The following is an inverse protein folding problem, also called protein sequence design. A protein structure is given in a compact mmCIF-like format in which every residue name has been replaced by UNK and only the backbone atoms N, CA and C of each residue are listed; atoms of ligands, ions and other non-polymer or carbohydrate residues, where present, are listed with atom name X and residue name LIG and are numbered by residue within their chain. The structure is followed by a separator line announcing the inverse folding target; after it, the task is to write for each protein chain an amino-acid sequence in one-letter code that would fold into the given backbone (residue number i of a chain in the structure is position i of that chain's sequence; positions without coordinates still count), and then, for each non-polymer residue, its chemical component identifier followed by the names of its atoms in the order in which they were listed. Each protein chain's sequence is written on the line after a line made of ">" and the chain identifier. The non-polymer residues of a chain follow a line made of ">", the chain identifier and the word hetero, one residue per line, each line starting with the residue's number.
data_IF_848311359729
#
_entry.id   IF_848311359729
#
_cell.length_a   1.000
_cell.length_b   1.000
_cell.length_c   1.000
_cell.angle_alpha   90.00
_cell.angle_beta   90.00
_cell.angle_gamma   90.00
#
_symmetry.space_group_name_H-M   'P 1'
#
loop_
_entity.id
_entity.type
_entity.pdbx_description
1 polymer ?
#
# COMPACT_ATOMS: atom_id res chain seq x y z
N UNK A 1 -21.68 7.26 -49.14
CA UNK A 1 -21.72 7.59 -47.58
C UNK A 1 -22.80 7.02 -46.63
N UNK A 2 -22.24 6.26 -45.85
CA UNK A 2 -22.34 6.19 -44.28
C UNK A 2 -21.62 5.55 -43.04
N UNK A 3 -21.83 5.48 -42.51
CA UNK A 3 -22.26 6.04 -41.65
C UNK A 3 -22.05 6.98 -39.97
N UNK A 4 -22.38 7.43 -39.42
CA UNK A 4 -22.24 7.88 -37.50
C UNK A 4 -22.25 7.01 -37.12
N UNK A 5 -22.10 6.53 -35.99
CA UNK A 5 -22.63 6.19 -34.77
C UNK A 5 -22.74 6.91 -33.87
N UNK A 6 -23.28 7.89 -33.47
CA UNK A 6 -24.24 8.72 -32.53
C UNK A 6 -24.20 7.38 -30.93
N UNK A 7 -23.25 7.47 -30.26
CA UNK A 7 -23.19 6.91 -28.89
C UNK A 7 -23.68 7.89 -27.97
N UNK A 8 -25.20 8.00 -27.14
CA UNK A 8 -25.28 8.37 -26.23
C UNK A 8 -25.26 7.81 -24.97
N UNK A 9 -24.31 8.15 -24.83
CA UNK A 9 -23.90 7.79 -23.34
C UNK A 9 -24.93 8.68 -21.93
N UNK A 10 -25.69 7.85 -21.78
CA UNK A 10 -26.35 8.75 -20.41
C UNK A 10 -25.63 8.13 -19.13
N UNK A 11 -24.51 9.18 -18.92
CA UNK A 11 -24.26 9.23 -17.57
C UNK A 11 -25.10 9.33 -16.10
N UNK A 12 -25.62 8.50 -15.44
CA UNK A 12 -26.14 8.72 -14.41
C UNK A 12 -24.87 9.72 -13.41
N UNK A 13 -25.03 10.63 -13.20
CA UNK A 13 -24.20 11.32 -12.00
C UNK A 13 -24.30 10.94 -10.75
N UNK A 14 -23.35 9.85 -10.23
CA UNK A 14 -23.76 9.30 -8.98
C UNK A 14 -23.03 10.02 -8.19
N UNK A 15 -23.23 10.59 -6.91
CA UNK A 15 -22.30 11.59 -6.03
C UNK A 15 -20.76 11.05 -6.20
N UNK A 16 -20.00 11.85 -6.38
CA UNK A 16 -18.71 11.34 -6.07
C UNK A 16 -17.82 10.84 -5.35
N UNK A 17 -18.39 10.94 -4.27
CA UNK A 17 -17.70 10.91 -2.56
C UNK A 17 -18.40 9.41 -1.96
N UNK A 18 -17.68 8.16 -2.01
CA UNK A 18 -18.37 6.90 -1.11
C UNK A 18 -17.28 6.94 0.09
N UNK A 19 -18.52 6.59 1.28
CA UNK A 19 -17.94 6.52 2.65
C UNK A 19 -18.52 5.23 2.42
N UNK A 20 -17.62 4.51 3.13
CA UNK A 20 -17.72 3.02 3.88
C UNK A 20 -17.60 2.73 5.31
N UNK A 21 -18.08 2.06 6.43
CA UNK A 21 -17.50 1.56 7.72
C UNK A 21 -17.94 0.30 7.88
N UNK A 22 -16.86 -0.40 8.45
CA UNK A 22 -16.81 -1.82 8.75
C UNK A 22 -16.35 -2.35 10.09
N UNK A 23 -17.50 -3.33 11.00
CA UNK A 23 -16.75 -4.12 12.07
C UNK A 23 -16.38 -5.15 11.79
N UNK A 24 -15.78 -5.72 12.21
CA UNK A 24 -15.06 -7.22 12.27
C UNK A 24 -14.27 -7.58 13.08
N UNK A 25 -14.27 -8.80 13.20
CA UNK A 25 -13.60 -9.93 14.31
C UNK A 25 -12.27 -10.13 13.74
N UNK A 26 -11.62 -9.81 12.61
CA UNK A 26 -10.07 -10.31 12.28
C UNK A 26 -9.12 -9.52 12.84
N UNK A 27 -8.81 -10.70 14.01
CA UNK A 27 -7.79 -10.41 15.03
C UNK A 27 -6.83 -11.24 15.49
N UNK A 28 -5.44 -10.84 15.45
CA UNK A 28 -4.41 -11.90 16.13
C UNK A 28 -4.92 -12.55 17.80
N UNK A 29 -4.17 -13.74 17.86
CA UNK A 29 -4.52 -14.26 19.06
C UNK A 29 -3.95 -14.01 20.26
N UNK A 30 -4.70 -12.63 21.68
CA UNK A 30 -4.24 -12.17 22.19
C UNK A 30 -4.40 -10.74 22.26
N UNK A 31 -5.08 -10.48 21.59
CA UNK A 31 -5.59 -8.69 21.43
C UNK A 31 -7.16 -8.54 21.11
N UNK A 32 -7.70 -7.33 21.59
CA UNK A 32 -9.13 -7.18 21.74
C UNK A 32 -9.51 -7.38 20.65
N UNK A 33 -10.89 -8.15 20.02
CA UNK A 33 -11.18 -8.58 19.00
C UNK A 33 -11.97 -7.89 17.96
N UNK A 34 -12.29 -6.88 18.17
CA UNK A 34 -13.37 -5.99 17.41
C UNK A 34 -12.13 -5.44 16.57
N UNK A 35 -12.34 -4.88 15.23
CA UNK A 35 -11.63 -4.45 14.59
C UNK A 35 -13.15 -3.53 13.70
N UNK A 36 -12.23 -2.15 13.67
CA UNK A 36 -13.44 -1.17 13.36
C UNK A 36 -12.25 -0.41 11.94
N UNK A 37 -12.92 -0.85 10.72
CA UNK A 37 -12.43 -0.15 9.46
C UNK A 37 -13.19 1.01 8.82
N UNK A 38 -12.69 2.20 8.63
CA UNK A 38 -13.52 3.41 7.82
C UNK A 38 -12.97 3.21 6.49
N UNK A 39 -13.22 3.96 5.33
CA UNK A 39 -12.80 4.50 4.63
C UNK A 39 -13.79 4.97 3.43
N UNK A 40 -13.33 6.09 3.15
CA UNK A 40 -13.71 7.28 2.37
C UNK A 40 -12.27 7.44 0.96
N UNK A 41 -13.85 7.51 -0.48
CA UNK A 41 -12.57 7.39 -1.68
C UNK A 41 -13.83 8.84 -2.30
N UNK A 42 -13.11 10.04 -2.79
CA UNK A 42 -13.90 11.59 -4.04
C UNK A 42 -13.13 10.86 -4.90
N UNK A 43 -13.97 10.57 -6.10
CA UNK A 43 -13.58 10.31 -7.50
C UNK A 43 -13.71 11.28 -8.44
N UNK A 44 -13.05 11.26 -9.40
CA UNK A 44 -13.36 12.41 -10.54
C UNK A 44 -12.66 13.96 -10.02
N UNK A 45 -12.20 14.13 -9.17
CA UNK A 45 -11.77 15.48 -8.27
C UNK A 45 -11.14 16.39 -9.45
N UNK A 46 -11.72 17.29 -9.73
CA UNK A 46 -11.54 18.83 -10.82
C UNK A 46 -11.93 18.68 -12.01
N UNK A 47 -12.80 17.49 -12.04
CA UNK A 47 -13.15 16.52 -13.34
C UNK A 47 -12.34 16.07 -14.13
N UNK A 48 -11.11 15.72 -13.49
CA UNK A 48 -9.92 15.17 -14.27
C UNK A 48 -9.60 13.31 -14.53
N UNK A 49 -10.24 12.84 -13.36
CA UNK A 49 -11.00 11.74 -13.71
C UNK A 49 -8.91 11.21 -12.32
N UNK A 50 -8.93 12.29 -11.63
CA UNK A 50 -7.97 12.38 -10.35
C UNK A 50 -8.97 11.52 -9.28
N UNK A 51 -8.78 10.66 -8.46
CA UNK A 51 -9.14 10.18 -6.83
C UNK A 51 -8.08 9.99 -5.65
N UNK A 52 -9.02 10.48 -4.95
CA UNK A 52 -7.80 10.40 -3.21
C UNK A 52 -9.30 9.48 -2.85
N UNK A 53 -9.04 8.56 -1.74
CA UNK A 53 -8.94 7.48 -1.12
C UNK A 53 -8.29 7.72 0.37
N UNK A 54 -8.97 7.48 0.94
CA UNK A 54 -8.61 7.45 2.88
C UNK A 54 -8.86 6.61 3.53
N UNK A 55 -8.30 5.88 4.38
CA UNK A 55 -8.77 5.00 5.66
C UNK A 55 -8.33 4.27 6.22
N UNK A 56 -9.16 4.54 7.60
CA UNK A 56 -8.64 4.36 8.92
C UNK A 56 -8.97 3.07 9.98
N UNK A 57 -8.05 2.04 9.92
CA UNK A 57 -8.29 0.81 10.59
C UNK A 57 -8.26 0.79 12.54
N UNK A 58 -8.45 0.92 13.13
CA UNK A 58 -8.40 0.66 14.63
C UNK A 58 -8.79 -0.55 15.70
N UNK A 59 -8.23 -1.12 16.41
CA UNK A 59 -9.09 -1.99 17.18
C UNK A 59 -9.71 -0.69 18.74
N UNK A 60 -10.59 -0.58 18.38
CA UNK A 60 -11.00 0.48 18.98
C UNK A 60 -11.50 0.62 20.58
N UNK A 61 -11.26 -0.56 21.44
CA UNK A 61 -11.30 -1.17 22.81
C UNK A 61 -9.97 -0.74 23.26
N UNK A 62 -8.58 -1.70 22.35
CA UNK A 62 -7.56 -1.41 22.68
C UNK A 62 -6.55 -0.54 21.51
N UNK A 63 -6.34 0.37 21.18
CA UNK A 63 -5.93 1.49 20.03
C UNK A 63 -4.50 0.98 20.09
N UNK A 64 -3.66 0.55 21.36
CA UNK A 64 -2.44 0.20 20.79
C UNK A 64 -2.06 -1.24 20.29
N UNK A 65 -2.78 -2.51 20.36
CA UNK A 65 -3.20 -3.03 19.99
C UNK A 65 -2.64 -3.28 18.31
N UNK A 66 -3.64 -2.31 17.63
CA UNK A 66 -3.45 -1.45 15.78
C UNK A 66 -4.11 -0.41 16.01
N UNK A 67 -3.29 0.70 15.12
CA UNK A 67 -4.19 1.54 14.90
C UNK A 67 -2.97 1.93 12.96
N UNK A 68 -4.17 2.20 12.38
CA UNK A 68 -3.52 2.57 10.89
C UNK A 68 -4.01 3.20 9.95
N UNK A 69 -3.19 4.77 9.36
CA UNK A 69 -3.79 5.12 8.23
C UNK A 69 -3.39 4.81 6.94
N UNK A 70 -3.92 4.89 6.23
CA UNK A 70 -3.68 4.79 4.85
C UNK A 70 -4.18 5.54 3.83
N UNK A 71 -3.54 6.53 2.94
CA UNK A 71 -3.96 7.64 2.08
C UNK A 71 -3.78 7.00 1.07
N UNK A 72 -4.29 7.51 -0.38
CA UNK A 72 -3.91 7.25 -1.55
C UNK A 72 -5.03 8.24 -2.54
N UNK A 73 -3.59 8.62 -3.73
CA UNK A 73 -3.59 9.89 -4.59
C UNK A 73 -3.79 8.93 -6.25
N UNK A 74 -4.57 9.14 -6.91
CA UNK A 74 -4.74 8.65 -8.16
C UNK A 74 -4.58 9.94 -9.43
N UNK A 75 -3.57 9.82 -10.24
CA UNK A 75 -4.38 10.80 -11.42
C UNK A 75 -3.48 10.47 -12.72
N UNK A 76 -5.05 10.25 -13.89
CA UNK A 76 -4.34 10.00 -15.04
C UNK A 76 -3.93 11.19 -15.21
N UNK A 77 -2.69 10.93 -16.59
CA UNK A 77 -1.84 11.63 -16.98
C UNK A 77 -2.84 11.90 -18.51
N UNK A 78 -3.41 12.73 -18.93
CA UNK A 78 -4.10 12.99 -19.93
C UNK A 78 -3.52 12.70 -21.45
N UNK A 79 -4.14 12.20 -22.56
CA UNK A 79 -3.78 11.80 -23.20
C UNK A 79 -2.37 10.90 -23.67
N UNK A 80 -2.02 9.86 -22.27
CA UNK A 80 -1.44 9.24 -22.30
C UNK A 80 -2.13 7.68 -22.05
N UNK A 81 -1.62 6.51 -22.20
CA UNK A 81 -1.66 5.46 -20.95
C UNK A 81 -1.11 5.40 -19.76
N UNK A 82 -0.75 6.60 -19.07
CA UNK A 82 0.06 6.35 -17.87
C UNK A 82 -1.07 6.75 -16.92
N UNK A 83 -0.99 6.61 -15.58
CA UNK A 83 -1.24 7.17 -14.41
C UNK A 83 -0.05 7.39 -13.34
N UNK A 84 -0.61 7.69 -12.21
CA UNK A 84 0.64 8.01 -11.31
C UNK A 84 -0.58 7.72 -9.86
N UNK A 85 -0.05 7.05 -9.38
CA UNK A 85 -0.66 6.94 -7.92
C UNK A 85 0.72 7.08 -6.45
N UNK A 86 0.12 7.73 -5.97
CA UNK A 86 0.77 8.11 -4.46
C UNK A 86 0.18 7.31 -3.72
N UNK A 87 1.15 7.03 -2.63
CA UNK A 87 0.52 5.71 -1.68
C UNK A 87 1.00 6.22 -0.49
N UNK A 88 0.45 6.77 0.90
CA UNK A 88 0.89 7.10 2.30
C UNK A 88 0.23 6.33 3.21
N UNK A 89 1.36 5.57 4.45
CA UNK A 89 0.33 4.43 5.05
C UNK A 89 1.45 5.13 6.42
N UNK A 90 0.44 4.91 7.39
CA UNK A 90 1.22 4.96 8.72
C UNK A 90 0.71 3.92 9.91
N UNK A 91 1.51 3.37 10.41
CA UNK A 91 0.79 2.05 11.72
C UNK A 91 1.59 2.53 12.94
N UNK A 92 0.86 2.30 14.34
CA UNK A 92 1.19 2.01 15.56
C UNK A 92 0.46 0.69 15.70
N UNK A 93 1.27 -0.16 15.74
CA UNK A 93 1.29 -1.51 16.47
C UNK A 93 1.90 -1.96 17.40
N UNK A 94 1.30 -1.96 18.91
CA UNK A 94 2.01 -3.07 19.80
C UNK A 94 1.37 -4.42 19.80
N UNK A 95 1.99 -5.22 19.65
CA UNK A 95 1.13 -6.67 19.17
C UNK A 95 2.68 -7.41 19.45
N UNK A 96 2.97 -8.51 20.45
CA UNK A 96 3.99 -9.46 20.09
C UNK A 96 3.23 -10.69 19.56
N UNK A 97 4.36 -10.60 17.92
CA UNK A 97 4.24 -11.64 17.50
C UNK A 97 4.67 -12.96 17.95
N UNK A 98 3.63 -13.93 18.24
CA UNK A 98 4.03 -15.27 19.09
C UNK A 98 4.58 -16.16 17.84
N UNK A 99 5.74 -15.88 18.41
CA UNK A 99 7.56 -16.91 18.05
C UNK A 99 8.41 -16.36 18.11
N UNK A 100 8.72 -15.03 18.90
CA UNK A 100 10.09 -15.21 19.87
C UNK A 100 10.41 -13.71 19.36
N UNK A 101 10.08 -12.95 18.66
CA UNK A 101 10.54 -11.73 18.06
C UNK A 101 9.36 -10.40 18.25
N UNK A 102 9.70 -9.29 18.82
CA UNK A 102 8.76 -8.62 19.75
C UNK A 102 8.65 -7.80 18.28
N UNK A 103 8.08 -7.33 17.33
CA UNK A 103 7.62 -7.02 16.16
C UNK A 103 6.76 -5.86 16.33
N UNK A 104 7.22 -4.59 17.42
CA UNK A 104 6.84 -3.26 17.35
C UNK A 104 7.27 -2.81 15.87
N UNK A 105 5.98 -2.72 15.08
CA UNK A 105 6.06 -2.20 14.21
C UNK A 105 5.54 -0.95 13.73
N UNK A 106 5.94 0.19 14.46
CA UNK A 106 6.06 1.78 15.01
C UNK A 106 6.55 2.06 13.44
N UNK A 107 5.93 2.50 12.43
CA UNK A 107 7.04 3.37 10.96
C UNK A 107 5.76 3.77 10.03
N UNK A 108 6.53 4.44 9.28
CA UNK A 108 5.74 5.22 7.88
C UNK A 108 5.95 4.35 6.53
N UNK A 109 5.59 4.74 5.51
CA UNK A 109 5.64 4.79 4.57
C UNK A 109 4.84 5.43 3.40
N UNK A 110 5.75 5.41 2.35
CA UNK A 110 5.32 7.09 1.46
C UNK A 110 5.99 5.91 -0.12
N UNK A 111 5.14 5.99 -0.83
CA UNK A 111 5.14 5.15 -2.14
C UNK A 111 4.66 6.04 -3.45
N UNK A 112 5.59 6.07 -4.62
CA UNK A 112 5.00 6.26 -5.41
C UNK A 112 4.80 5.07 -6.62
N UNK A 113 3.77 4.84 -7.36
CA UNK A 113 3.90 4.49 -8.48
C UNK A 113 3.58 4.59 -10.22
N UNK A 114 4.21 4.98 -10.94
CA UNK A 114 3.88 4.49 -12.13
C UNK A 114 2.91 3.65 -12.94
N UNK A 115 1.80 3.72 -13.25
CA UNK A 115 1.13 2.69 -14.04
C UNK A 115 0.56 2.83 -15.52
N UNK A 116 1.42 1.65 -16.27
CA UNK A 116 1.17 2.19 -17.91
C UNK A 116 -0.06 0.99 -18.08
N UNK A 117 -1.30 1.42 -18.96
CA UNK A 117 -2.33 0.68 -19.32
C UNK A 117 -1.50 0.56 -20.91
N UNK A 118 -1.34 -1.41 -21.68
CA UNK A 118 -0.52 -1.30 -22.45
C UNK A 118 -2.65 -1.65 -23.16
N UNK A 119 -2.00 -1.69 -24.76
CA UNK A 119 -3.37 -1.94 -25.42
C UNK A 119 -3.82 -3.17 -25.35
N UNK A 120 -5.08 -3.27 -25.19
CA UNK A 120 -6.02 -4.26 -25.02
C UNK A 120 -5.82 -5.25 -26.32
N UNK A 121 -5.84 -6.33 -26.07
CA UNK A 121 -5.53 -7.87 -27.27
C UNK A 121 -6.61 -8.68 -27.10
N UNK A 122 -7.87 -9.12 -27.54
CA UNK A 122 -9.08 -9.52 -27.82
C UNK A 122 -9.77 -9.30 -26.61
N UNK A 123 -10.08 -10.56 -25.57
CA UNK A 123 -10.35 -10.53 -24.31
C UNK A 123 -9.53 -10.54 -23.36
N UNK A 124 -8.55 -9.90 -23.32
CA UNK A 124 -7.09 -9.55 -22.34
C UNK A 124 -6.56 -8.57 -22.60
N UNK A 125 -6.96 -7.59 -21.25
CA UNK A 125 -6.87 -6.37 -20.78
C UNK A 125 -5.05 -6.65 -19.64
N UNK A 126 -3.92 -5.79 -20.03
CA UNK A 126 -2.63 -6.09 -19.44
C UNK A 126 -2.31 -4.77 -18.95
N UNK A 127 -1.37 -4.31 -17.36
CA UNK A 127 -0.60 -3.15 -17.84
C UNK A 127 0.65 -3.33 -16.77
N UNK A 128 1.05 -2.53 -17.15
CA UNK A 128 2.70 -2.53 -16.21
C UNK A 128 2.78 -1.46 -14.94
N UNK A 129 3.21 -1.89 -13.96
CA UNK A 129 3.29 -1.17 -12.54
C UNK A 129 4.73 -0.83 -12.51
N UNK A 130 5.46 0.31 -12.54
CA UNK A 130 6.67 0.09 -11.91
C UNK A 130 6.11 1.03 -9.83
N UNK A 131 7.35 1.20 -9.43
CA UNK A 131 7.16 1.41 -8.10
C UNK A 131 8.65 2.13 -7.03
N UNK A 132 8.41 2.90 -6.48
CA UNK A 132 9.47 3.28 -5.45
C UNK A 132 8.60 3.64 -3.86
N UNK A 133 9.28 3.02 -3.02
CA UNK A 133 8.76 3.15 -1.85
C UNK A 133 9.76 3.71 -0.91
N UNK A 134 9.55 4.40 0.13
CA UNK A 134 10.44 4.90 0.91
C UNK A 134 9.58 4.63 2.28
N UNK A 135 10.20 3.67 3.19
CA UNK A 135 9.84 2.59 4.25
C UNK A 135 10.78 3.39 5.67
N UNK A 136 10.10 3.87 6.70
CA UNK A 136 10.82 4.15 7.92
C UNK A 136 10.35 3.22 8.88
N UNK A 137 10.79 2.28 9.55
CA UNK A 137 10.62 1.67 10.57
C UNK A 137 11.62 1.72 11.83
N UNK A 138 10.96 2.10 12.98
CA UNK A 138 11.47 2.09 13.79
C UNK A 138 10.95 0.74 14.69
N UNK A 139 11.90 -0.20 14.50
CA UNK A 139 11.71 -1.22 15.14
C UNK A 139 12.76 -1.07 16.96
N UNK A 140 12.26 -1.55 18.08
CA UNK A 140 12.95 -1.57 19.36
C UNK A 140 12.64 -3.14 19.50
N UNK A 141 13.94 -3.73 19.01
CA UNK A 141 14.39 -5.12 19.41
C UNK A 141 14.70 -5.14 20.87
N UNK A 142 14.39 -5.55 21.65
CA UNK A 142 14.83 -5.92 23.65
C UNK A 142 15.59 -7.42 22.94
N UNK A 143 16.28 -7.58 23.30
CA UNK A 143 16.85 -9.06 23.11
C UNK A 143 18.16 -9.54 24.73
N UNK A 144 17.16 -10.14 25.44
CA UNK A 144 17.25 -10.40 26.86
C UNK A 144 17.48 -9.33 28.05
N UNK A 145 18.16 -8.98 28.99
CA UNK A 145 18.51 -8.28 29.91
C UNK A 145 19.20 -6.43 29.32
N UNK A 146 19.14 -6.27 28.07
CA UNK A 146 20.47 -5.41 27.25
C UNK A 146 19.14 -3.99 26.99
N UNK A 147 19.88 -3.40 26.78
CA UNK A 147 19.46 -1.75 26.10
C UNK A 147 18.88 -2.34 25.11
N UNK A 148 17.52 -1.44 25.05
CA UNK A 148 16.70 -1.47 23.43
C UNK A 148 17.74 -0.86 22.75
N UNK A 149 18.17 -2.24 21.54
CA UNK A 149 18.52 -1.81 20.30
C UNK A 149 17.72 -1.08 19.23
N UNK A 150 17.72 -0.01 19.32
CA UNK A 150 17.64 1.27 18.45
C UNK A 150 17.80 0.94 17.11
N UNK A 151 17.53 0.07 16.18
CA UNK A 151 17.58 -0.28 14.61
C UNK A 151 16.90 0.28 13.28
N UNK A 152 16.50 1.61 13.23
CA UNK A 152 16.07 2.33 12.34
C UNK A 152 15.85 1.22 11.11
N UNK A 153 15.06 0.60 10.75
CA UNK A 153 15.20 0.01 9.48
C UNK A 153 14.92 1.18 8.29
N UNK A 154 15.92 2.15 7.61
CA UNK A 154 15.66 2.87 6.31
C UNK A 154 15.70 1.75 5.16
N UNK A 155 14.66 1.84 3.89
CA UNK A 155 15.43 0.97 2.70
C UNK A 155 14.07 2.05 1.66
N UNK A 156 14.77 2.01 0.92
CA UNK A 156 14.16 2.31 -0.45
C UNK A 156 13.62 1.02 -1.78
N UNK A 157 12.71 0.65 -1.38
CA UNK A 157 12.03 -0.88 -2.19
C UNK A 157 12.00 -0.09 -3.78
N UNK A 158 12.38 -0.75 -5.10
CA UNK A 158 12.25 -0.23 -6.04
C UNK A 158 11.11 -1.99 -6.29
N UNK A 159 10.10 -1.66 -6.84
CA UNK A 159 9.12 -2.70 -7.74
C UNK A 159 8.64 -2.30 -9.15
N UNK A 160 8.89 -3.30 -9.35
CA UNK A 160 7.82 -4.04 -11.17
C UNK A 160 6.89 -4.75 -10.84
N UNK A 161 5.86 -4.76 -12.10
CA UNK A 161 4.82 -5.65 -11.56
C UNK A 161 4.16 -5.59 -13.40
N UNK A 162 3.88 -6.79 -13.98
CA UNK A 162 3.11 -6.88 -14.79
C UNK A 162 1.74 -7.44 -14.80
N UNK A 163 0.77 -7.09 -14.90
CA UNK A 163 -0.59 -7.93 -14.71
C UNK A 163 -1.65 -8.07 -16.24
N UNK A 164 -2.00 -9.26 -16.34
CA UNK A 164 -2.88 -9.91 -17.12
C UNK A 164 -4.19 -10.10 -16.91
N UNK A 165 -5.02 -9.55 -17.45
CA UNK A 165 -6.75 -10.56 -16.55
C UNK A 165 -7.53 -10.70 -18.37
N UNK A 166 -8.07 -11.41 -18.40
CA UNK A 166 -8.83 -11.91 -18.96
C UNK A 166 -10.48 -12.29 -18.88
N UNK A 167 -11.33 -11.52 -19.14
CA UNK A 167 -12.67 -11.26 -19.05
C UNK A 167 -13.43 -12.13 -20.36
N UNK A 168 -13.74 -13.00 -19.76
CA UNK A 168 -15.31 -13.37 -20.45
C UNK A 168 -16.57 -13.20 -20.03
N UNK A 169 -17.75 -13.68 -21.10
CA UNK A 169 -19.24 -13.58 -20.21
C UNK A 169 -18.99 -14.62 -19.01
N UNK A 170 -18.44 -15.70 -19.19
CA UNK A 170 -18.70 -16.50 -18.00
C UNK A 170 -17.43 -17.09 -17.22
N UNK A 171 -16.78 -16.28 -17.14
CA UNK A 171 -14.94 -16.36 -16.52
C UNK A 171 -14.63 -14.96 -16.64
N UNK A 172 -13.77 -15.06 -15.29
CA UNK A 172 -12.69 -13.96 -14.96
C UNK A 172 -11.34 -14.56 -14.45
N UNK A 173 -10.27 -14.11 -15.52
CA UNK A 173 -8.97 -15.12 -14.82
C UNK A 173 -8.19 -13.50 -14.93
N UNK A 174 -7.40 -13.55 -13.76
CA UNK A 174 -6.22 -12.95 -13.51
C UNK A 174 -4.85 -13.36 -13.29
N UNK A 175 -3.93 -12.78 -13.69
CA UNK A 175 -2.23 -13.39 -13.28
C UNK A 175 -1.53 -11.77 -13.39
N UNK A 176 -0.87 -12.24 -12.25
CA UNK A 176 0.07 -10.60 -11.88
C UNK A 176 2.03 -11.56 -11.64
N UNK A 177 2.36 -11.07 -12.45
CA UNK A 177 4.31 -11.42 -12.32
C UNK A 177 4.81 -9.89 -11.64
N UNK A 178 5.30 -9.88 -10.18
CA UNK A 178 6.04 -8.82 -9.55
C UNK A 178 7.80 -9.29 -9.24
N UNK A 179 8.44 -7.86 -9.48
CA UNK A 179 9.31 -8.14 -8.63
C UNK A 179 9.92 -7.16 -8.06
N UNK A 180 10.48 -7.35 -6.52
CA UNK A 180 10.40 -6.33 -6.06
C UNK A 180 12.09 -6.14 -5.03
N UNK A 181 12.78 -5.28 -5.50
CA UNK A 181 14.51 -5.40 -4.55
C UNK A 181 14.50 -4.48 -3.89
N UNK A 182 14.81 -4.51 -2.74
CA UNK A 182 15.52 -3.71 -2.18
C UNK A 182 17.01 -2.49 -2.00
N UNK A 183 17.05 -1.41 -2.50
CA UNK A 183 18.27 -0.67 -2.44
C UNK A 183 19.17 -0.51 -1.68
N UNK A 184 19.62 -1.26 -1.17
CA UNK A 184 20.89 -0.81 0.51
C UNK A 184 21.85 0.55 -0.33
N UNK A 185 21.93 1.20 0.58
CA UNK A 185 22.93 2.56 0.30
C UNK A 185 22.52 3.83 0.26
N UNK A 186 20.56 3.88 0.62
CA UNK A 186 20.35 5.18 0.26
C UNK A 186 19.61 5.59 1.12
N UNK A 187 20.21 4.54 2.58
CA UNK A 187 19.25 4.60 3.68
C UNK A 187 20.45 3.72 4.50
N UNK A 188 20.09 4.71 6.19
CA UNK A 188 21.23 4.23 7.04
C UNK A 188 22.56 3.33 6.44
N UNK A 189 23.71 4.33 6.51
CA UNK A 189 24.86 3.97 6.35
C UNK A 189 25.16 2.56 7.31
N UNK A 190 26.12 1.79 6.61
CA UNK A 190 26.96 0.89 7.19
C UNK A 190 27.41 1.09 8.44
N UNK A 191 27.48 2.09 8.88
CA UNK A 191 28.19 2.83 9.95
C UNK A 191 27.34 2.70 11.62
N UNK A 192 25.76 2.40 11.27
CA UNK A 192 24.99 2.27 12.20
C UNK A 192 25.34 0.43 12.78
N UNK A 193 25.87 -0.15 11.91
CA UNK A 193 25.94 -1.41 12.31
C UNK A 193 27.57 -1.76 13.08
N UNK A 194 28.28 -0.84 13.41
CA UNK A 194 29.54 -0.86 14.25
C UNK A 194 29.64 -0.43 15.76
N UNK A 195 28.08 -1.47 16.41
CA UNK A 195 28.58 -1.34 17.64
C UNK A 195 29.47 -2.76 18.25
N UNK A 196 29.71 -3.20 17.16
CA UNK A 196 30.59 -4.65 17.70
C UNK A 196 32.24 -4.58 17.65
N UNK A 197 32.53 -3.88 18.99
CA UNK A 197 33.80 -3.82 19.00
C UNK A 197 34.38 -5.33 20.39
N UNK A 198 35.03 -6.72 19.49
CA UNK A 198 34.80 -7.98 20.31
C UNK A 198 35.90 -7.55 21.48
N UNK A 199 35.51 -7.11 22.57
CA UNK A 199 36.42 -7.58 23.55
C UNK A 199 37.87 -8.19 23.59
N UNK A 200 38.81 -8.15 23.09
CA UNK A 200 40.12 -9.01 23.39
C UNK A 200 40.23 -9.34 24.59
N UNK A 201 40.77 -10.58 24.28
CA UNK A 201 41.00 -11.50 25.76
C UNK A 201 41.84 -11.16 27.02
#
# INVERSE_FOLDING_TARGET
>A
MPGTFDVDIKVEEKFPLHFDVEVNNDHNNGTDPIRLNASLRYTNLFQLGHTIAFTYAVAPKQRSDTEAFSGTYSAPIWDTPWSILLIGRTSNTETAALGGVDVLSNGFEVGVRGIRILPQFGSFSHSFTFGFDYKNSKEDTVIGDADPLQAPIRYWPVSASYTLQHNTENAQASATIGVTAGIRGLGSGVNEFQGFTPAAP
#
